data_IF_809080959410
#
_entry.id   IF_809080959410
#
_cell.length_a   1.000
_cell.length_b   1.000
_cell.length_c   1.000
_cell.angle_alpha   90.00
_cell.angle_beta   90.00
_cell.angle_gamma   90.00
#
_symmetry.space_group_name_H-M   'P 1'
#
loop_
_entity.id
_entity.type
_entity.pdbx_description
1 polymer ?
#
# COMPACT_ATOMS: atom_id res chain seq x y z
N UNK A 1 21.46 -24.24 9.74
CA UNK A 1 21.25 -25.12 11.35
C UNK A 1 20.79 -24.05 11.83
N UNK A 2 19.76 -24.35 12.44
CA UNK A 2 19.26 -22.77 13.58
C UNK A 2 20.34 -22.83 14.84
N UNK A 3 20.33 -21.86 15.15
CA UNK A 3 21.11 -21.50 16.22
C UNK A 3 20.82 -22.47 17.60
N UNK A 4 21.79 -23.05 18.77
CA UNK A 4 21.57 -23.37 19.74
C UNK A 4 20.51 -23.02 20.51
N UNK A 5 20.16 -21.79 20.30
CA UNK A 5 18.87 -20.96 21.04
C UNK A 5 17.62 -21.51 20.65
N UNK A 6 17.66 -21.97 19.41
CA UNK A 6 15.94 -22.10 18.46
C UNK A 6 15.49 -23.29 18.36
N UNK A 7 16.82 -24.31 18.43
CA UNK A 7 16.32 -26.48 19.10
C UNK A 7 15.83 -26.15 20.25
N UNK A 8 15.95 -25.55 21.53
CA UNK A 8 15.09 -25.54 22.24
C UNK A 8 13.31 -25.69 22.11
N UNK A 9 13.07 -25.36 20.82
CA UNK A 9 11.19 -24.88 20.63
C UNK A 9 11.19 -25.99 19.78
N UNK A 10 11.91 -26.93 19.52
CA UNK A 10 11.30 -27.95 18.69
C UNK A 10 11.70 -29.41 19.42
N UNK A 11 12.15 -29.40 20.87
CA UNK A 11 12.34 -30.52 21.13
C UNK A 11 10.85 -31.11 22.24
N UNK A 12 9.71 -30.30 21.64
CA UNK A 12 8.57 -30.49 22.53
C UNK A 12 7.60 -31.39 21.39
N UNK A 13 7.91 -31.36 20.46
CA UNK A 13 7.41 -31.92 19.45
C UNK A 13 8.27 -33.61 18.56
N UNK A 14 7.20 -34.55 18.13
CA UNK A 14 7.54 -35.56 17.81
C UNK A 14 7.85 -35.65 16.40
N UNK A 15 8.41 -37.07 15.85
CA UNK A 15 8.50 -36.72 14.25
C UNK A 15 7.21 -37.28 14.07
N UNK A 16 6.72 -36.87 12.38
CA UNK A 16 7.15 -36.19 11.68
C UNK A 16 7.24 -34.56 11.49
N UNK A 17 5.79 -34.58 13.04
CA UNK A 17 5.53 -32.98 13.01
C UNK A 17 7.06 -32.00 13.20
N UNK A 18 7.86 -32.47 14.27
CA UNK A 18 9.36 -31.65 13.98
C UNK A 18 9.61 -31.65 12.99
N UNK A 19 9.62 -32.43 11.98
CA UNK A 19 10.65 -32.41 10.79
C UNK A 19 10.01 -31.19 10.14
N UNK A 20 8.60 -31.30 10.00
CA UNK A 20 7.94 -30.27 8.96
C UNK A 20 7.93 -28.84 9.59
N UNK A 21 7.59 -28.44 11.18
CA UNK A 21 8.35 -27.14 11.64
C UNK A 21 9.26 -26.92 11.54
N UNK A 22 10.55 -28.03 11.10
CA UNK A 22 12.15 -27.33 10.95
C UNK A 22 11.91 -26.58 9.51
N UNK A 23 11.27 -27.50 8.32
CA UNK A 23 11.67 -26.96 7.54
C UNK A 23 10.63 -25.85 7.33
N UNK A 24 9.11 -25.43 7.75
CA UNK A 24 8.94 -24.24 8.15
C UNK A 24 9.31 -23.33 8.69
N UNK A 25 9.99 -23.44 9.34
CA UNK A 25 10.92 -22.11 10.17
C UNK A 25 12.21 -21.76 9.33
N UNK A 26 13.05 -23.14 8.78
CA UNK A 26 14.18 -22.33 7.68
C UNK A 26 13.75 -22.05 6.64
N UNK A 27 12.98 -22.52 5.77
CA UNK A 27 12.17 -21.74 4.72
C UNK A 27 11.38 -20.09 4.94
N UNK A 28 10.83 -19.91 6.36
CA UNK A 28 10.28 -18.97 6.69
C UNK A 28 11.20 -17.99 7.04
N UNK A 29 12.13 -18.43 8.06
CA UNK A 29 13.66 -17.43 7.71
C UNK A 29 14.54 -16.79 6.86
N UNK A 30 14.93 -17.79 5.90
CA UNK A 30 15.16 -17.45 4.33
C UNK A 30 14.43 -16.25 3.89
N UNK A 31 12.58 -16.73 3.72
CA UNK A 31 12.30 -15.56 3.40
C UNK A 31 12.03 -14.22 4.02
N UNK A 32 12.40 -14.04 5.28
CA UNK A 32 12.64 -12.94 5.70
C UNK A 32 13.98 -12.34 5.96
N UNK A 33 14.89 -13.09 5.77
CA UNK A 33 16.16 -12.26 5.32
C UNK A 33 16.34 -11.99 3.98
N UNK A 34 15.42 -12.45 3.04
CA UNK A 34 15.33 -12.01 1.42
C UNK A 34 14.30 -10.75 1.15
N UNK A 35 13.55 -10.53 2.08
CA UNK A 35 12.46 -9.61 2.61
C UNK A 35 13.28 -7.88 2.62
N UNK A 36 13.66 -8.08 3.65
CA UNK A 36 14.54 -7.09 4.04
C UNK A 36 15.21 -5.92 2.01
N UNK A 37 15.96 -6.65 1.51
CA UNK A 37 16.69 -5.87 0.49
C UNK A 37 15.60 -5.77 -0.94
N UNK A 38 14.66 -6.54 -0.66
CA UNK A 38 13.72 -7.24 -1.87
C UNK A 38 12.54 -5.72 -1.35
N UNK A 39 12.06 -5.46 -0.42
CA UNK A 39 11.20 -4.05 0.30
C UNK A 39 11.61 -2.71 0.03
N UNK A 40 13.39 -2.39 0.35
CA UNK A 40 13.73 -1.62 -0.36
C UNK A 40 13.95 -1.08 -1.55
N UNK A 41 14.06 -2.13 -2.93
CA UNK A 41 13.79 -2.12 -3.71
C UNK A 41 12.56 -1.90 -4.83
N UNK A 42 11.55 -2.98 -4.24
CA UNK A 42 10.22 -2.65 -4.77
C UNK A 42 9.68 -1.33 -4.22
N UNK A 43 9.68 -0.89 -2.99
CA UNK A 43 9.05 0.42 -2.72
C UNK A 43 9.65 1.83 -3.10
N UNK A 44 11.36 1.57 -3.69
CA UNK A 44 11.61 2.46 -4.76
C UNK A 44 10.88 2.81 -5.61
N UNK A 45 10.47 1.38 -6.67
CA UNK A 45 9.58 1.65 -7.69
C UNK A 45 8.24 2.17 -7.19
N UNK A 46 7.54 1.72 -6.68
CA UNK A 46 6.50 2.07 -5.83
C UNK A 46 6.14 3.30 -5.74
N UNK A 47 7.06 4.16 -5.07
CA UNK A 47 7.45 5.24 -4.54
C UNK A 47 7.35 5.83 -5.77
N UNK A 48 8.28 5.93 -7.03
CA UNK A 48 8.11 6.58 -8.67
C UNK A 48 6.85 6.31 -9.08
N UNK A 49 6.95 4.97 -8.90
CA UNK A 49 5.53 4.70 -9.51
C UNK A 49 3.89 5.75 -8.90
N UNK A 50 4.43 5.82 -7.52
CA UNK A 50 3.14 6.91 -6.56
C UNK A 50 3.13 8.39 -7.04
N UNK A 51 4.32 8.97 -7.12
CA UNK A 51 4.71 10.16 -7.59
C UNK A 51 4.16 10.78 -8.96
N UNK A 52 4.59 10.07 -10.23
CA UNK A 52 4.03 9.69 -11.39
C UNK A 52 2.62 9.83 -11.50
N UNK A 53 2.08 8.60 -10.40
CA UNK A 53 0.62 8.52 -10.56
C UNK A 53 -0.20 9.58 -9.79
N UNK A 54 0.03 10.28 -9.28
CA UNK A 54 -0.29 12.00 -8.44
C UNK A 54 0.12 13.46 -8.89
N UNK A 55 0.68 12.78 -9.76
CA UNK A 55 1.22 13.80 -10.73
C UNK A 55 0.08 13.72 -11.96
N UNK A 56 -0.60 12.90 -12.40
CA UNK A 56 -1.68 12.83 -13.58
C UNK A 56 -3.41 12.77 -12.77
N UNK A 57 -3.28 12.23 -11.57
CA UNK A 57 -4.46 12.22 -11.20
C UNK A 57 -4.63 13.44 -10.36
N UNK A 58 -4.01 14.30 -10.22
CA UNK A 58 -4.06 15.69 -9.28
C UNK A 58 -4.73 16.53 -10.63
N UNK A 59 -4.45 16.25 -11.86
CA UNK A 59 -4.87 17.32 -13.04
C UNK A 59 -6.36 17.66 -13.27
N UNK A 60 -6.80 18.54 -13.60
CA UNK A 60 -8.02 19.29 -13.60
C UNK A 60 -9.38 18.10 -14.30
N UNK A 61 -8.47 17.38 -14.94
CA UNK A 61 -9.51 16.46 -16.03
C UNK A 61 -9.56 15.49 -15.60
N UNK A 62 -8.90 14.52 -14.51
CA UNK A 62 -8.61 13.41 -13.67
C UNK A 62 -9.57 13.39 -12.19
N UNK A 63 -9.63 14.95 -11.68
CA UNK A 63 -10.48 14.89 -10.57
C UNK A 63 -11.66 15.17 -10.61
N UNK A 64 -12.37 14.66 -11.57
CA UNK A 64 -13.91 14.61 -11.95
C UNK A 64 -14.80 13.52 -11.54
N UNK A 65 -14.36 12.27 -10.67
CA UNK A 65 -15.06 11.33 -9.99
C UNK A 65 -14.47 11.14 -8.50
N UNK A 66 -15.09 10.74 -7.71
CA UNK A 66 -15.31 10.29 -6.42
C UNK A 66 -13.82 8.76 -6.97
N UNK A 67 -13.93 7.57 -7.71
CA UNK A 67 -12.75 7.02 -7.67
C UNK A 67 -11.40 7.63 -7.93
N UNK A 68 -11.86 8.97 -8.61
CA UNK A 68 -10.18 8.96 -8.83
C UNK A 68 -9.60 9.92 -7.83
N UNK A 69 -10.07 10.82 -7.22
CA UNK A 69 -10.21 10.89 -5.98
C UNK A 69 -9.20 10.38 -4.86
N UNK A 70 -10.14 8.96 -4.50
CA UNK A 70 -9.71 8.32 -3.94
C UNK A 70 -8.64 7.51 -4.48
N UNK A 71 -8.27 6.92 -5.73
CA UNK A 71 -6.99 6.38 -6.30
C UNK A 71 -5.77 7.53 -5.93
N UNK A 72 -5.96 9.01 -5.82
CA UNK A 72 -5.27 9.77 -5.99
C UNK A 72 -4.57 10.29 -4.16
N UNK A 73 -5.81 9.97 -3.28
CA UNK A 73 -5.79 9.87 -1.80
C UNK A 73 -4.94 8.43 -1.50
N UNK A 74 -4.96 7.26 -2.26
CA UNK A 74 -4.06 6.00 -2.04
C UNK A 74 -2.74 6.15 -2.75
N UNK A 75 -2.53 6.87 -3.93
CA UNK A 75 -0.95 6.89 -4.37
C UNK A 75 -0.55 7.79 -3.20
N UNK A 76 -1.28 8.90 -2.20
CA UNK A 76 -0.72 9.76 -1.18
C UNK A 76 -0.42 8.84 -0.29
N UNK A 77 -1.15 7.67 0.19
CA UNK A 77 -0.73 6.84 1.75
C UNK A 77 0.15 6.40 1.72
N UNK A 78 0.47 5.25 0.13
CA UNK A 78 1.29 4.42 0.06
C UNK A 78 2.62 5.06 -0.58
N UNK A 79 2.67 6.35 -0.97
CA UNK A 79 4.18 7.56 -0.80
C UNK A 79 4.25 7.33 0.89
N UNK A 80 3.64 7.72 1.41
CA UNK A 80 4.46 7.67 2.64
C UNK A 80 4.52 6.47 3.40
N UNK A 81 4.38 5.51 3.20
CA UNK A 81 4.10 4.00 3.48
C UNK A 81 5.71 3.48 2.96
N UNK A 82 5.67 3.90 1.33
CA UNK A 82 6.67 3.54 0.46
C UNK A 82 8.13 4.32 1.39
N UNK A 83 7.92 5.63 1.73
CA UNK A 83 9.26 6.53 1.87
C UNK A 83 9.42 6.09 3.53
N UNK A 84 8.68 5.39 4.05
CA UNK A 84 9.18 4.97 5.73
C UNK A 84 9.91 3.78 5.26
N UNK A 85 9.13 2.55 4.78
CA UNK A 85 10.09 1.49 3.98
C UNK A 85 11.03 1.33 3.95
N UNK A 86 11.38 2.61 3.30
CA UNK A 86 12.92 3.17 2.28
C UNK A 86 13.65 2.81 3.70
N UNK A 87 13.41 4.36 4.72
CA UNK A 87 14.02 4.84 5.54
C UNK A 87 14.88 3.96 6.60
N UNK A 88 13.57 2.85 6.99
CA UNK A 88 13.56 1.55 8.25
C UNK A 88 14.45 1.01 7.62
N UNK A 89 14.37 0.75 6.68
CA UNK A 89 14.92 -1.01 5.62
C UNK A 89 16.43 -0.44 4.95
N UNK A 90 16.55 1.10 5.19
CA UNK A 90 18.45 1.09 4.00
C UNK A 90 19.17 0.87 4.70
N UNK A 91 18.87 1.63 6.42
CA UNK A 91 19.81 1.58 7.52
C UNK A 91 20.62 0.17 7.87
N UNK A 92 19.96 -1.02 7.46
CA UNK A 92 20.05 -2.33 7.94
C UNK A 92 20.71 -2.86 6.62
N UNK A 93 20.75 -2.50 5.36
CA UNK A 93 20.98 -3.10 4.16
C UNK A 93 22.43 -2.37 4.20
N UNK A 94 22.22 -1.10 4.10
CA UNK A 94 23.84 -0.60 3.75
C UNK A 94 24.89 -0.55 5.04
N UNK A 95 24.41 -0.60 6.46
CA UNK A 95 25.55 -0.12 7.41
C UNK A 95 25.75 -1.33 8.91
N UNK A 96 25.91 -2.79 8.81
CA UNK A 96 25.73 -3.68 9.47
C UNK A 96 26.39 -3.57 10.55
N UNK A 97 28.02 -3.17 10.32
CA UNK A 97 29.40 -2.84 10.91
C UNK A 97 29.22 -1.55 11.82
N UNK A 98 28.73 -0.32 10.87
CA UNK A 98 29.13 1.38 11.11
C UNK A 98 28.17 1.21 12.60
N UNK A 99 26.65 0.68 12.62
CA UNK A 99 26.02 0.61 13.81
C UNK A 99 26.41 1.24 14.84
N UNK A 100 27.84 0.19 15.48
CA UNK A 100 28.06 0.16 16.75
C UNK A 100 29.13 1.37 17.27
N UNK A 101 29.35 2.08 15.78
CA UNK A 101 30.42 3.33 16.38
C UNK A 101 29.28 5.03 15.76
N UNK A 102 28.07 4.69 15.39
CA UNK A 102 27.54 6.08 15.48
C UNK A 102 27.01 6.58 16.00
N UNK A 103 27.17 7.99 16.55
CA UNK A 103 26.43 8.72 17.47
C UNK A 103 24.67 8.94 17.59
N UNK A 104 24.21 8.99 18.27
CA UNK A 104 22.84 8.86 18.94
C UNK A 104 22.10 10.08 18.02
N UNK A 105 20.94 9.66 17.54
CA UNK A 105 20.71 10.49 16.91
C UNK A 105 19.78 11.91 18.04
N UNK A 106 19.96 13.01 17.10
CA UNK A 106 19.27 14.24 17.95
C UNK A 106 17.93 14.24 18.26
N UNK A 107 17.94 15.30 19.69
CA UNK A 107 16.37 15.10 19.95
C UNK A 107 15.07 15.55 18.58
N UNK A 108 15.85 16.06 17.80
CA UNK A 108 14.62 16.82 16.80
C UNK A 108 14.05 15.42 15.92
N UNK A 109 15.72 14.70 15.42
CA UNK A 109 15.22 13.64 14.73
C UNK A 109 14.33 12.76 15.22
N UNK A 110 14.51 12.29 16.30
CA UNK A 110 13.63 11.29 16.53
C UNK A 110 12.05 12.06 16.77
N UNK A 111 11.68 13.47 16.86
CA UNK A 111 10.59 13.67 17.36
C UNK A 111 9.90 13.42 15.49
N UNK A 112 10.78 13.85 14.72
CA UNK A 112 10.43 13.61 13.51
C UNK A 112 10.19 12.57 12.85
N UNK A 113 10.92 11.46 13.44
CA UNK A 113 10.89 9.90 13.16
C UNK A 113 9.62 9.32 13.68
N UNK A 114 9.30 9.99 15.06
CA UNK A 114 7.70 9.41 16.06
C UNK A 114 6.68 10.30 14.86
N UNK A 115 6.50 11.24 14.32
CA UNK A 115 5.76 12.05 13.50
C UNK A 115 5.62 10.93 11.84
N UNK A 116 6.69 10.16 11.32
CA UNK A 116 6.76 10.05 9.92
C UNK A 116 5.94 8.54 10.36
N UNK A 117 6.48 7.94 11.95
CA UNK A 117 6.08 6.20 11.94
C UNK A 117 4.07 6.33 12.02
N UNK A 118 3.64 7.52 12.40
CA UNK A 118 2.59 7.74 13.03
C UNK A 118 2.07 8.41 11.73
N UNK A 119 2.55 9.34 10.93
CA UNK A 119 1.97 8.96 9.47
C UNK A 119 1.61 7.80 8.37
N UNK A 120 2.68 7.00 9.04
CA UNK A 120 2.47 5.46 8.11
C UNK A 120 1.76 4.70 8.51
N UNK A 121 1.58 4.71 10.10
CA UNK A 121 0.08 3.87 10.65
C UNK A 121 -1.00 4.47 10.39
N UNK A 122 -1.40 6.17 10.23
CA UNK A 122 -2.61 6.53 9.58
C UNK A 122 -2.53 5.58 8.02
N UNK A 123 -1.41 5.98 7.35
CA UNK A 123 -1.54 5.68 5.59
C UNK A 123 -1.69 4.46 5.66
N UNK A 124 -1.32 3.42 6.76
CA UNK A 124 -1.50 1.91 6.64
C UNK A 124 -3.00 1.49 6.56
N UNK A 125 -3.47 2.15 7.69
CA UNK A 125 -4.82 1.80 7.90
C UNK A 125 -5.96 2.22 7.05
N UNK A 126 -5.70 3.52 6.41
CA UNK A 126 -6.02 4.43 5.14
C UNK A 126 -6.35 3.34 3.88
N UNK A 127 -5.54 2.79 3.66
CA UNK A 127 -5.70 2.22 2.20
C UNK A 127 -6.48 1.24 2.02
N UNK A 128 -6.64 0.17 2.60
CA UNK A 128 -7.52 -0.98 3.00
C UNK A 128 -9.25 -0.42 2.37
N UNK A 129 -9.35 0.50 3.84
CA UNK A 129 -10.69 1.47 3.55
C UNK A 129 -10.88 1.61 2.35
N UNK A 130 -9.95 2.65 1.42
CA UNK A 130 -10.17 3.47 0.46
C UNK A 130 -10.52 2.35 -0.31
N UNK A 131 -9.89 1.04 -0.44
CA UNK A 131 -9.90 -0.09 -1.19
C UNK A 131 -11.33 -0.88 -1.47
N UNK A 132 -12.24 -0.33 0.05
CA UNK A 132 -13.66 -1.10 0.31
C UNK A 132 -14.19 -0.19 -0.20
N UNK A 133 -14.22 1.19 0.10
CA UNK A 133 -15.30 2.28 -0.56
C UNK A 133 -15.02 2.39 -2.07
N UNK A 134 -14.30 2.05 -2.28
CA UNK A 134 -14.15 1.57 -4.09
C UNK A 134 -14.95 1.08 -4.59
N UNK A 135 -14.80 -0.37 -4.04
CA UNK A 135 -15.36 -1.78 -4.35
C UNK A 135 -17.18 -1.36 -3.90
N UNK A 136 -17.06 -0.78 -2.98
CA UNK A 136 -18.78 -0.60 -2.41
C UNK A 136 -18.99 0.18 -3.42
N UNK A 137 -18.46 1.48 -4.13
CA UNK A 137 -18.60 2.43 -5.41
C UNK A 137 -19.25 1.51 -6.30
N UNK A 138 -18.48 0.46 -6.72
CA UNK A 138 -18.67 0.09 -8.12
C UNK A 138 -19.75 -1.22 -7.83
N UNK A 139 -19.81 -2.04 -6.30
CA UNK A 139 -20.95 -2.55 -7.05
C UNK A 139 -22.62 -2.00 -6.76
N UNK A 140 -22.29 -1.05 -6.10
CA UNK A 140 -23.83 -0.12 -6.31
C UNK A 140 -23.86 0.23 -7.52
N UNK A 141 -22.78 1.00 -7.90
CA UNK A 141 -23.03 1.87 -8.78
C UNK A 141 -23.53 0.52 -10.48
N UNK A 142 -23.01 -0.72 -10.28
CA UNK A 142 -23.26 -1.53 -11.34
C UNK A 142 -24.59 -2.37 -10.89
N UNK A 143 -25.18 -2.80 -9.55
CA UNK A 143 -26.25 -3.10 -9.50
C UNK A 143 -27.24 -1.94 -9.91
N UNK A 144 -27.17 -1.12 -9.35
CA UNK A 144 -28.07 -0.38 -9.68
C UNK A 144 -27.95 1.08 -10.16
N UNK A 145 -27.89 1.14 -11.54
CA UNK A 145 -27.61 1.75 -12.49
C UNK A 145 -28.67 3.01 -12.43
N UNK A 146 -29.84 2.92 -12.79
CA UNK A 146 -31.25 3.51 -12.58
C UNK A 146 -31.13 4.50 -11.16
N UNK A 147 -30.60 4.26 -10.16
CA UNK A 147 -30.57 4.51 -8.38
C UNK A 147 -29.75 6.19 -8.58
N UNK A 148 -30.73 7.31 -8.91
CA UNK A 148 -30.09 8.70 -8.64
C UNK A 148 -29.39 8.74 -7.45
N UNK A 149 -29.35 8.20 -6.25
CA UNK A 149 -29.11 8.43 -5.08
C UNK A 149 -27.31 8.02 -5.02
N UNK A 150 -27.66 6.56 -5.88
CA UNK A 150 -25.96 5.51 -5.68
C UNK A 150 -25.27 6.41 -6.74
N UNK A 151 -26.12 7.43 -8.18
CA UNK A 151 -24.72 8.22 -9.10
C UNK A 151 -24.28 9.21 -8.28
N UNK A 152 -25.04 9.60 -6.84
CA UNK A 152 -24.36 10.70 -6.42
C UNK A 152 -22.91 10.21 -5.87
N UNK A 153 -22.82 8.94 -5.47
CA UNK A 153 -21.58 8.41 -4.89
C UNK A 153 -20.49 8.43 -6.18
N UNK A 154 -20.66 8.96 -7.38
CA UNK A 154 -19.44 8.87 -8.14
C UNK A 154 -19.15 10.38 -8.26
N UNK A 155 -19.51 11.16 -7.76
CA UNK A 155 -19.41 12.54 -7.72
C UNK A 155 -17.64 12.93 -6.79
N UNK A 156 -17.05 13.80 -7.26
CA UNK A 156 -15.52 13.93 -6.39
C UNK A 156 -15.69 14.71 -4.90
N UNK A 157 -17.06 15.31 -4.40
CA UNK A 157 -17.41 15.27 -3.29
C UNK A 157 -17.18 14.23 -2.63
N UNK A 158 -18.22 13.22 -2.72
CA UNK A 158 -18.25 11.73 -2.08
C UNK A 158 -17.04 11.57 -1.98
N UNK A 159 -16.12 11.00 -2.65
CA UNK A 159 -14.34 10.24 -2.48
C UNK A 159 -14.14 11.82 -1.73
N UNK A 160 -13.69 13.01 -1.23
CA UNK A 160 -13.18 13.61 -0.77
C UNK A 160 -14.01 13.55 0.72
N UNK A 161 -14.68 13.94 1.16
CA UNK A 161 -15.51 13.68 2.16
C UNK A 161 -15.43 11.69 2.97
N UNK A 162 -14.99 10.98 1.40
CA UNK A 162 -14.84 9.65 2.42
C UNK A 162 -13.39 9.49 2.77
N UNK A 163 -12.47 10.66 1.95
CA UNK A 163 -11.33 10.24 2.27
C UNK A 163 -10.44 10.97 3.62
N UNK A 164 -11.68 12.21 3.72
CA UNK A 164 -11.87 12.85 5.20
C UNK A 164 -12.08 12.02 6.27
N UNK A 165 -13.35 11.46 6.52
CA UNK A 165 -13.81 10.28 7.42
C UNK A 165 -12.58 9.13 7.67
N UNK A 166 -12.41 8.75 6.46
CA UNK A 166 -11.08 8.09 6.87
C UNK A 166 -10.08 8.29 7.62
N UNK A 167 -9.50 9.58 7.24
CA UNK A 167 -8.18 10.00 7.79
C UNK A 167 -8.44 10.26 9.71
N UNK A 168 -10.08 10.92 9.88
CA UNK A 168 -10.43 11.22 10.72
C UNK A 168 -10.32 10.01 11.72
N UNK A 169 -11.00 9.23 11.58
CA UNK A 169 -11.45 7.66 12.14
C UNK A 169 -9.98 6.80 12.49
N UNK A 170 -8.96 7.21 11.60
CA UNK A 170 -7.86 6.24 11.83
C UNK A 170 -7.00 6.89 12.63
N UNK A 171 -7.00 8.33 12.69
CA UNK A 171 -6.50 9.33 13.88
C UNK A 171 -6.78 9.07 14.79
N UNK A 172 -8.46 8.37 15.50
CA UNK A 172 -8.79 9.07 16.40
C UNK A 172 -8.21 7.07 17.23
N UNK A 173 -8.50 6.03 16.17
CA UNK A 173 -7.95 5.03 16.38
C UNK A 173 -6.44 4.74 16.83
N UNK A 174 -5.56 5.69 15.97
CA UNK A 174 -4.36 5.82 16.20
C UNK A 174 -4.05 6.61 17.98
N UNK A 175 -4.81 7.35 18.40
CA UNK A 175 -4.54 8.18 19.25
C UNK A 175 -4.06 7.43 20.50
N UNK A 176 -4.58 5.98 21.11
CA UNK A 176 -3.69 5.84 21.79
C UNK A 176 -2.40 5.20 21.54
N UNK A 177 -1.77 5.71 20.78
CA UNK A 177 -0.47 4.91 20.29
C UNK A 177 0.48 6.16 20.43
N UNK A 178 -0.65 7.25 20.13
CA UNK A 178 0.50 8.43 19.88
C UNK A 178 0.26 9.68 21.43
N UNK A 179 -0.75 9.24 21.44
CA UNK A 179 -1.27 10.17 23.31
C UNK A 179 -0.47 10.03 24.80
N UNK A 180 0.01 8.71 24.82
CA UNK A 180 0.66 8.23 25.81
C UNK A 180 2.61 7.97 25.24
N UNK A 181 2.96 8.54 23.72
CA UNK A 181 4.41 8.54 23.86
C UNK A 181 4.94 9.75 23.60
N UNK A 182 5.79 9.55 24.21
CA UNK A 182 6.38 11.14 24.51
C UNK A 182 8.11 10.64 23.67
N UNK A 183 9.32 11.56 23.45
CA UNK A 183 10.80 11.14 23.45
C UNK A 183 11.23 11.65 25.03
N UNK A 184 12.02 10.37 25.43
CA UNK A 184 12.33 10.88 26.69
C UNK A 184 14.15 10.63 26.47
N UNK A 185 14.39 11.18 27.86
CA UNK A 185 16.47 11.18 27.34
C UNK A 185 16.54 10.07 28.46
N UNK A 186 17.24 8.61 27.58
CA UNK A 186 17.86 7.61 28.49
C UNK A 186 19.32 7.68 29.08
N UNK A 187 19.82 6.89 29.61
CA UNK A 187 21.14 6.72 29.61
C UNK A 187 22.28 7.41 28.42
N UNK A 188 23.08 8.29 28.64
CA UNK A 188 24.04 8.78 27.81
C UNK A 188 24.79 7.87 26.97
N UNK A 189 24.98 7.92 25.82
CA UNK A 189 25.65 6.52 24.53
C UNK A 189 26.68 6.76 24.53
N UNK A 190 28.40 6.25 25.58
CA UNK A 190 29.39 5.90 25.37
C UNK A 190 29.88 4.89 24.31
N UNK A 191 30.71 5.73 23.59
CA UNK A 191 31.31 4.69 22.66
C UNK A 191 32.35 3.75 23.00
N UNK A 192 32.48 2.68 22.47
CA UNK A 192 33.35 1.87 22.45
C UNK A 192 34.89 2.30 22.25
N UNK A 193 35.52 1.49 22.85
CA UNK A 193 37.49 2.37 22.75
C UNK A 193 37.75 1.85 21.22
N UNK A 194 37.07 0.96 20.57
CA UNK A 194 37.31 0.87 19.29
C UNK A 194 36.67 1.53 18.29
N UNK A 195 35.97 2.82 18.80
CA UNK A 195 35.71 3.66 17.64
C UNK A 195 36.52 5.48 17.78
N UNK A 196 37.27 5.24 17.89
CA UNK A 196 38.33 6.32 18.15
C UNK A 196 37.78 7.66 18.83
N UNK A 197 37.17 7.83 19.48
CA UNK A 197 36.57 8.84 20.30
C UNK A 197 37.51 8.88 21.49
N UNK A 198 37.59 10.28 21.91
CA UNK A 198 37.90 10.86 23.18
C UNK A 198 37.69 10.36 24.76
N UNK A 199 38.84 9.93 25.46
CA UNK A 199 38.37 9.73 26.76
C UNK A 199 37.51 10.40 27.30
N UNK A 200 36.18 9.88 27.84
CA UNK A 200 34.99 10.11 28.60
C UNK A 200 34.28 10.90 27.87
N UNK A 201 34.20 11.06 26.36
CA UNK A 201 33.34 11.35 25.50
C UNK A 201 31.76 10.45 25.72
N UNK A 202 30.58 11.16 25.47
CA UNK A 202 29.41 11.20 26.07
C UNK A 202 28.55 11.86 25.31
N UNK A 203 27.50 11.46 24.84
CA UNK A 203 26.44 11.69 23.91
C UNK A 203 25.04 11.61 24.81
N UNK A 204 24.30 13.13 25.17
CA UNK A 204 23.03 12.04 25.18
C UNK A 204 22.03 11.28 24.25
N UNK A 205 21.34 10.34 24.88
CA UNK A 205 20.52 9.76 23.86
C UNK A 205 18.90 9.60 24.13
N UNK A 206 18.49 10.03 22.84
CA UNK A 206 16.64 9.72 23.01
C UNK A 206 16.25 8.54 22.59
N UNK A 207 14.96 8.61 22.65
CA UNK A 207 13.98 7.16 22.80
C UNK A 207 12.22 7.79 22.71
N UNK A 208 11.33 7.08 22.52
CA UNK A 208 10.36 6.62 22.32
C UNK A 208 10.28 6.27 23.84
N UNK A 209 9.36 6.31 24.39
CA UNK A 209 9.03 6.09 25.98
C UNK A 209 7.85 6.67 26.62
N UNK A 210 7.24 6.12 27.38
CA UNK A 210 5.51 6.27 28.16
C UNK A 210 5.70 8.00 28.55
N UNK A 211 4.58 8.52 28.15
CA UNK A 211 3.91 9.63 28.76
C UNK A 211 3.01 9.08 30.22
N UNK A 212 2.79 9.74 31.54
CA UNK A 212 2.12 9.51 32.49
C UNK A 212 0.74 9.58 32.15
N UNK A 213 -0.18 9.17 30.82
CA UNK A 213 -1.30 9.43 30.27
C UNK A 213 -2.05 8.00 30.32
N UNK A 214 -2.78 7.60 31.05
CA UNK A 214 -3.37 6.02 30.48
C UNK A 214 -4.93 6.48 30.25
N UNK A 215 -4.77 5.52 28.96
CA UNK A 215 -5.67 5.47 28.19
C UNK A 215 -6.25 4.24 28.26
N UNK A 216 -7.94 4.09 28.52
CA UNK A 216 -8.01 2.88 29.13
C UNK A 216 -7.52 1.59 27.71
N UNK A 217 -7.05 1.05 27.82
CA UNK A 217 -6.16 -0.57 27.15
C UNK A 217 -7.16 -1.08 26.08
N UNK A 218 -8.47 -1.77 27.09
CA UNK A 218 -9.27 -3.06 26.37
C UNK A 218 -10.05 -2.43 24.90
N UNK A 219 -10.68 -1.21 25.03
CA UNK A 219 -11.46 -0.59 23.93
C UNK A 219 -10.86 -0.55 22.62
N UNK A 220 -9.58 0.57 23.23
CA UNK A 220 -8.77 0.94 21.78
C UNK A 220 -7.97 -0.55 21.37
N UNK A 221 -7.60 -1.06 21.85
CA UNK A 221 -7.02 -2.63 21.44
C UNK A 221 -7.85 -3.18 20.64
N UNK A 222 -9.58 -3.22 20.86
CA UNK A 222 -10.52 -4.10 20.26
C UNK A 222 -10.40 -3.52 19.19
N UNK A 223 -10.79 -2.12 19.14
CA UNK A 223 -10.98 -1.00 18.01
C UNK A 223 -9.97 -1.25 17.02
N UNK A 224 -8.62 -1.23 17.47
CA UNK A 224 -7.58 -1.58 16.35
C UNK A 224 -7.31 -2.99 15.90
N UNK A 225 -7.62 -3.82 16.60
CA UNK A 225 -7.59 -4.75 16.11
C UNK A 225 -9.18 -5.59 14.83
N UNK A 226 -10.03 -4.75 15.30
CA UNK A 226 -11.41 -4.50 14.43
C UNK A 226 -11.03 -3.86 12.91
N UNK A 227 -10.21 -2.60 13.24
CA UNK A 227 -10.11 -2.07 11.92
C UNK A 227 -8.65 -1.98 11.04
N UNK A 228 -7.83 -3.09 11.61
CA UNK A 228 -6.81 -3.91 10.79
C UNK A 228 -7.45 -4.88 10.15
N UNK A 229 -8.40 -6.13 10.55
CA UNK A 229 -8.92 -7.29 10.45
C UNK A 229 -9.85 -7.24 9.34
N UNK A 230 -10.84 -5.82 9.80
CA UNK A 230 -12.22 -6.22 8.88
C UNK A 230 -11.80 -5.90 7.34
N UNK A 231 -11.14 -5.18 7.04
CA UNK A 231 -10.88 -4.65 5.83
C UNK A 231 -10.45 -6.58 4.94
N UNK A 232 -9.49 -6.75 5.59
CA UNK A 232 -9.27 -8.69 5.22
C UNK A 232 -10.24 -9.35 4.98
N UNK A 233 -11.57 -9.04 5.66
CA UNK A 233 -12.53 -9.78 5.77
C UNK A 233 -13.74 -9.29 4.54
N UNK A 234 -13.76 -8.30 4.36
CA UNK A 234 -14.65 -7.05 3.87
C UNK A 234 -15.02 -7.01 2.80
N UNK A 235 -13.34 -6.82 1.73
CA UNK A 235 -13.03 -6.61 0.74
C UNK A 235 -13.06 -8.21 -0.09
N UNK A 236 -12.58 -9.49 0.66
CA UNK A 236 -12.88 -10.27 -0.12
C UNK A 236 -14.48 -10.65 -0.79
N UNK A 237 -15.42 -10.35 0.37
CA UNK A 237 -16.75 -10.34 0.46
C UNK A 237 -17.14 -9.83 -0.99
N UNK A 238 -17.35 -8.13 -0.82
CA UNK A 238 -17.60 -7.43 -1.57
C UNK A 238 -17.16 -7.78 -3.11
N UNK A 239 -15.73 -8.13 -3.29
CA UNK A 239 -14.86 -8.51 -4.50
C UNK A 239 -15.95 -9.16 -5.28
N UNK A 240 -15.97 -10.87 -4.68
CA UNK A 240 -16.97 -11.83 -4.75
C UNK A 240 -18.25 -11.42 -5.27
N UNK A 241 -18.79 -10.78 -4.65
CA UNK A 241 -20.27 -9.94 -4.58
C UNK A 241 -20.23 -8.78 -6.30
N UNK A 242 -19.19 -8.24 -6.29
CA UNK A 242 -18.98 -7.34 -7.48
C UNK A 242 -18.74 -8.57 -9.10
N UNK A 243 -17.78 -9.86 -8.54
CA UNK A 243 -17.61 -10.74 -9.67
C UNK A 243 -18.69 -11.12 -10.17
N UNK A 244 -19.92 -11.50 -9.21
CA UNK A 244 -21.02 -12.63 -9.30
C UNK A 244 -22.04 -11.46 -10.17
N UNK A 245 -21.79 -10.37 -9.92
CA UNK A 245 -22.73 -8.74 -9.81
C UNK A 245 -22.48 -9.01 -11.47
N UNK A 246 -21.64 -8.85 -11.93
CA UNK A 246 -20.76 -8.14 -13.21
C UNK A 246 -21.15 -9.58 -14.29
N UNK A 247 -20.88 -10.53 -13.57
CA UNK A 247 -20.94 -12.12 -14.47
C UNK A 247 -22.54 -12.15 -14.66
N UNK A 248 -23.88 -11.39 -14.05
CA UNK A 248 -25.16 -12.02 -13.80
C UNK A 248 -25.36 -10.37 -15.22
N UNK A 249 -24.98 -9.55 -14.96
CA UNK A 249 -25.36 -8.39 -16.04
C UNK A 249 -25.00 -8.57 -17.47
N UNK A 250 -23.83 -9.46 -17.43
CA UNK A 250 -23.15 -9.79 -18.56
C UNK A 250 -23.61 -10.95 -19.17
N UNK A 251 -24.36 -12.07 -18.34
CA UNK A 251 -24.86 -13.20 -18.72
C UNK A 251 -26.68 -12.43 -19.47
N UNK A 252 -27.29 -11.13 -18.59
CA UNK A 252 -28.55 -10.99 -19.00
C UNK A 252 -28.55 -10.51 -20.40
N UNK A 253 -27.46 -9.73 -20.36
CA UNK A 253 -27.21 -8.71 -21.58
C UNK A 253 -26.56 -9.75 -23.21
N UNK A 254 -26.37 -10.71 -22.58
CA UNK A 254 -25.97 -11.91 -23.72
C UNK A 254 -27.24 -12.52 -24.19
N UNK A 255 -28.63 -12.61 -23.30
CA UNK A 255 -29.74 -12.83 -23.80
C UNK A 255 -30.74 -11.98 -24.40
N UNK A 256 -30.31 -10.36 -24.27
CA UNK A 256 -30.94 -9.33 -25.48
C UNK A 256 -30.00 -8.50 -26.22
N UNK A 257 -29.03 -8.96 -26.36
CA UNK A 257 -28.17 -8.63 -27.57
C UNK A 257 -27.15 -9.57 -28.38
N UNK A 258 -27.18 -9.23 -29.62
CA UNK A 258 -26.83 -10.30 -30.75
C UNK A 258 -25.05 -10.59 -30.29
N UNK A 259 -24.38 -9.51 -30.07
CA UNK A 259 -23.26 -9.07 -29.95
C UNK A 259 -23.05 -8.79 -28.22
N UNK A 260 -22.14 -9.12 -27.57
CA UNK A 260 -21.73 -8.96 -26.19
C UNK A 260 -20.81 -7.64 -26.20
N UNK A 261 -21.36 -6.30 -25.68
CA UNK A 261 -20.00 -5.24 -25.02
C UNK A 261 -19.56 -5.92 -24.26
N UNK A 262 -18.09 -5.66 -24.09
CA UNK A 262 -17.20 -5.89 -23.01
C UNK A 262 -17.78 -5.05 -21.90
N UNK A 263 -17.63 -5.78 -20.75
CA UNK A 263 -17.40 -4.60 -19.32
C UNK A 263 -16.58 -3.76 -19.77
N UNK A 264 -17.20 -2.08 -19.37
CA UNK A 264 -16.86 -0.84 -19.54
C UNK A 264 -15.55 -0.86 -19.03
N UNK A 265 -14.44 -0.02 -19.36
CA UNK A 265 -12.41 0.19 -19.02
C UNK A 265 -12.74 0.00 -17.54
N UNK A 266 -13.93 1.06 -17.23
CA UNK A 266 -14.00 1.48 -16.05
C UNK A 266 -13.82 0.33 -14.71
N UNK A 267 -14.37 -1.14 -14.91
CA UNK A 267 -15.28 -1.95 -14.52
C UNK A 267 -14.14 -2.70 -14.28
N UNK A 268 -13.12 -3.01 -15.61
CA UNK A 268 -12.33 -3.85 -15.36
C UNK A 268 -11.16 -3.50 -14.78
N UNK A 269 -10.91 -2.07 -14.40
CA UNK A 269 -10.22 -1.15 -13.80
C UNK A 269 -10.39 -1.33 -12.43
N UNK A 270 -11.37 -1.32 -12.22
CA UNK A 270 -11.10 -1.19 -10.46
C UNK A 270 -11.25 -2.59 -9.91
N UNK A 271 -11.83 -3.66 -11.02
CA UNK A 271 -12.09 -4.96 -10.15
C UNK A 271 -10.56 -5.61 -10.29
N UNK A 272 -9.95 -5.61 -11.55
CA UNK A 272 -8.31 -5.72 -11.17
C UNK A 272 -8.27 -5.29 -9.84
N UNK A 273 -7.81 -3.89 -9.37
CA UNK A 273 -7.24 -2.77 -9.02
C UNK A 273 -8.06 -3.54 -7.18
N UNK A 274 -8.85 -3.94 -7.42
CA UNK A 274 -10.02 -4.64 -6.21
C UNK A 274 -9.41 -5.95 -5.49
N UNK A 275 -8.96 -6.82 -6.45
CA UNK A 275 -8.63 -7.97 -6.80
C UNK A 275 -7.11 -8.53 -6.32
N UNK A 276 -5.98 -7.67 -6.72
CA UNK A 276 -5.02 -7.20 -5.94
C UNK A 276 -4.63 -6.91 -4.72
N UNK A 277 -5.57 -6.07 -4.62
CA UNK A 277 -5.88 -5.67 -3.34
C UNK A 277 -6.17 -6.64 -2.18
N UNK A 278 -7.16 -7.31 -2.24
CA UNK A 278 -7.15 -8.73 -1.62
C UNK A 278 -6.12 -9.57 -1.56
N UNK A 279 -5.61 -9.82 -2.43
CA UNK A 279 -4.65 -10.84 -2.42
C UNK A 279 -3.43 -9.94 -1.27
N UNK A 280 -3.33 -9.09 -1.72
CA UNK A 280 -2.53 -8.42 -0.40
C UNK A 280 -2.66 -8.52 0.52
N UNK A 281 -4.20 -7.62 1.42
CA UNK A 281 -4.58 -7.86 2.51
C UNK A 281 -4.92 -9.17 3.22
N UNK A 282 -5.12 -10.04 2.17
CA UNK A 282 -5.46 -11.11 2.93
C UNK A 282 -4.14 -12.53 3.44
N UNK A 283 -2.98 -11.97 2.60
CA UNK A 283 -1.62 -12.39 2.76
C UNK A 283 -1.09 -12.30 4.31
N UNK A 284 -1.00 -10.79 4.45
CA UNK A 284 -0.75 -9.92 5.42
C UNK A 284 -1.84 -10.50 6.88
N UNK A 285 -3.09 -10.15 7.03
CA UNK A 285 -4.07 -10.77 7.72
C UNK A 285 -4.26 -12.00 8.26
N UNK A 286 -4.45 -13.25 6.94
CA UNK A 286 -3.70 -14.45 7.92
C UNK A 286 -2.99 -14.39 8.39
N UNK A 287 -1.83 -14.26 8.60
CA UNK A 287 -0.39 -14.12 9.24
C UNK A 287 -0.32 -13.32 10.75
N UNK A 288 -1.34 -11.74 11.05
CA UNK A 288 -1.50 -11.56 11.82
C UNK A 288 -2.53 -12.01 12.60
N UNK A 289 -3.51 -12.88 12.00
CA UNK A 289 -4.46 -13.61 12.91
C UNK A 289 -3.89 -14.94 13.27
N UNK A 290 -3.25 -15.46 12.81
CA UNK A 290 -2.02 -17.13 13.07
C UNK A 290 -1.27 -16.52 14.06
N UNK A 291 -1.04 -14.94 14.24
CA UNK A 291 0.14 -15.02 15.13
C UNK A 291 -0.62 -14.57 16.76
N UNK A 292 -1.98 -13.89 16.36
CA UNK A 292 -2.72 -13.48 17.73
C UNK A 292 -3.20 -15.05 18.37
N UNK A 293 -3.60 -15.44 17.86
CA UNK A 293 -4.70 -16.93 18.49
C UNK A 293 -3.22 -17.88 18.64
N UNK A 294 -2.67 -17.75 17.81
CA UNK A 294 -1.19 -18.81 18.55
C UNK A 294 -0.79 -18.67 19.86
N UNK A 295 -1.09 -19.98 20.62
CA UNK A 295 0.21 -19.84 21.65
C UNK A 295 1.01 -20.02 21.46
N UNK A 296 1.96 -20.95 20.71
CA UNK A 296 3.24 -21.34 20.41
C UNK A 296 3.84 -20.28 19.75
N UNK A 297 5.09 -20.26 20.62
CA UNK A 297 6.44 -19.27 20.25
C UNK A 297 6.96 -19.27 19.04
N UNK A 298 7.04 -20.66 18.68
CA UNK A 298 7.23 -21.21 17.09
C UNK A 298 6.99 -20.48 16.53
N UNK A 299 5.24 -21.43 16.21
CA UNK A 299 3.96 -20.95 15.43
C UNK A 299 4.48 -19.45 15.05
N UNK A 300 4.51 -18.57 16.26
CA UNK A 300 4.53 -17.22 15.99
C UNK A 300 5.71 -16.28 15.36
N UNK A 301 6.75 -16.80 15.53
CA UNK A 301 8.40 -16.72 14.70
C UNK A 301 7.87 -17.05 13.33
N UNK A 302 7.66 -18.47 13.01
CA UNK A 302 7.09 -18.70 11.91
C UNK A 302 6.40 -17.68 10.85
N UNK A 303 5.60 -17.30 11.66
CA UNK A 303 4.33 -16.16 11.28
C UNK A 303 4.91 -15.22 10.84
N UNK A 304 5.92 -14.56 11.87
CA UNK A 304 5.81 -13.26 11.58
C UNK A 304 7.17 -13.01 10.87
N UNK A 305 8.01 -14.32 10.23
CA UNK A 305 9.07 -14.20 9.30
C UNK A 305 7.76 -14.37 8.20
N UNK A 306 6.41 -15.18 7.63
CA UNK A 306 6.34 -14.90 6.62
C UNK A 306 5.42 -13.46 6.43
N UNK A 307 4.66 -12.91 7.39
CA UNK A 307 4.44 -11.65 7.36
C UNK A 307 5.12 -10.56 6.37
N UNK A 308 6.43 -10.46 7.10
CA UNK A 308 7.44 -9.65 6.39
C UNK A 308 7.90 -9.90 4.90
N UNK A 309 7.61 -11.13 4.75
CA UNK A 309 7.63 -11.47 3.66
C UNK A 309 6.66 -10.58 2.19
N UNK A 310 4.94 -11.29 2.93
CA UNK A 310 3.98 -11.10 2.47
C UNK A 310 3.78 -9.28 2.31
N UNK A 311 4.44 -8.86 3.24
CA UNK A 311 3.87 -7.36 2.94
C UNK A 311 5.05 -6.93 1.86
N UNK A 312 5.95 -7.22 1.02
CA UNK A 312 6.30 -7.02 -0.21
C UNK A 312 5.37 -7.14 -1.07
N UNK A 313 4.41 -7.87 -0.96
CA UNK A 313 2.97 -7.62 -1.61
C UNK A 313 2.36 -6.00 -1.95
N UNK A 314 2.64 -5.33 -1.10
CA UNK A 314 2.16 -4.25 -0.73
C UNK A 314 2.82 -3.01 -1.93
N UNK A 315 3.75 -2.65 -1.46
CA UNK A 315 4.57 -1.75 -3.13
C UNK A 315 4.27 -2.16 -4.23
N UNK A 316 4.01 -4.15 -4.65
CA UNK A 316 3.74 -4.66 -5.60
C UNK A 316 2.51 -4.10 -6.47
N UNK A 317 1.25 -3.85 -5.49
CA UNK A 317 0.21 -3.80 -5.81
C UNK A 317 0.14 -2.27 -5.99
N UNK A 318 0.64 -1.79 -5.01
CA UNK A 318 0.90 0.18 -5.60
C UNK A 318 1.68 0.35 -6.81
N UNK A 319 2.81 -0.68 -7.38
CA UNK A 319 2.57 -0.13 -8.58
C UNK A 319 1.81 -0.73 -9.74
N UNK A 320 1.03 -2.22 -9.44
CA UNK A 320 0.15 -2.37 -10.59
C UNK A 320 -1.31 -1.18 -10.50
N UNK A 321 -1.53 -0.57 -9.30
CA UNK A 321 -2.77 0.62 -9.44
C UNK A 321 -2.23 1.79 -10.97
N UNK A 322 -1.09 2.04 -11.21
CA UNK A 322 -0.34 2.65 -11.73
C UNK A 322 -0.41 2.13 -12.94
N UNK A 323 0.24 0.77 -13.47
CA UNK A 323 0.24 0.22 -14.75
C UNK A 323 -1.66 -0.37 -15.37
N UNK A 324 -2.57 -0.54 -14.21
CA UNK A 324 -3.52 -0.95 -14.35
C UNK A 324 -4.28 0.25 -15.07
N UNK A 325 -4.27 1.79 -14.29
CA UNK A 325 -4.79 2.96 -15.13
C UNK A 325 -4.26 2.97 -16.18
N UNK A 326 -2.81 2.84 -16.55
CA UNK A 326 -2.56 3.23 -18.01
C UNK A 326 -3.02 2.56 -18.90
N UNK A 327 -3.16 0.95 -18.77
CA UNK A 327 -3.84 0.38 -19.43
C UNK A 327 -5.18 -0.09 -19.83
N UNK A 328 -6.26 0.35 -18.52
CA UNK A 328 -7.43 0.50 -18.91
C UNK A 328 -8.25 1.70 -18.76
N UNK A 329 -7.67 2.87 -18.11
CA UNK A 329 -8.54 3.96 -18.44
C UNK A 329 -8.02 5.39 -19.82
N UNK A 330 -8.89 5.17 -20.24
CA UNK A 330 -9.09 6.09 -21.73
C UNK A 330 -8.33 7.66 -21.78
N UNK A 331 -9.10 7.74 -20.69
CA UNK A 331 -9.29 9.38 -20.02
C UNK A 331 -7.74 9.51 -19.34
N UNK A 332 -7.11 8.25 -18.71
CA UNK A 332 -5.79 8.42 -18.26
C UNK A 332 -4.62 8.62 -19.02
N UNK A 333 -5.11 7.63 -19.94
CA UNK A 333 -3.76 7.94 -21.35
C UNK A 333 -4.00 9.17 -22.04
N UNK A 334 -4.86 9.12 -22.11
CA UNK A 334 -5.31 11.12 -22.87
C UNK A 334 -4.15 12.37 -21.57
N UNK A 335 -4.79 12.00 -20.59
CA UNK A 335 -3.69 13.37 -19.53
C UNK A 335 -2.95 12.69 -19.33
N UNK A 336 -1.81 11.59 -19.28
CA UNK A 336 -0.91 11.54 -18.66
C UNK A 336 0.20 11.85 -20.50
N UNK A 337 -0.22 11.66 -22.03
CA UNK A 337 -0.04 12.31 -22.91
C UNK A 337 -0.18 13.82 -23.01
N UNK A 338 -0.82 14.27 -22.47
CA UNK A 338 -1.13 16.04 -22.40
C UNK A 338 0.20 16.64 -21.29
N UNK A 339 0.52 15.27 -20.22
CA UNK A 339 1.29 15.85 -19.19
C UNK A 339 3.04 15.61 -19.38
N UNK A 340 2.73 14.79 -20.31
CA UNK A 340 4.48 14.42 -20.75
C UNK A 340 5.05 15.45 -22.01
N UNK A 341 3.67 15.69 -22.54
CA UNK A 341 4.29 16.55 -23.85
C UNK A 341 4.59 18.31 -23.41
N UNK A 342 3.60 18.70 -22.34
CA UNK A 342 3.93 19.70 -21.31
C UNK A 342 5.33 19.70 -20.84
N UNK A 343 5.91 18.51 -20.22
CA UNK A 343 6.92 18.42 -19.87
C UNK A 343 8.07 18.36 -21.24
N UNK A 344 7.69 18.50 -21.86
CA UNK A 344 8.57 18.84 -24.06
C UNK A 344 9.34 16.83 -23.75
N UNK A 345 8.73 15.75 -22.79
CA UNK A 345 9.26 14.31 -22.76
C UNK A 345 8.56 13.54 -24.32
N UNK A 346 7.74 13.96 -24.46
CA UNK A 346 7.53 13.56 -26.19
C UNK A 346 7.22 14.44 -26.68
N UNK A 347 7.95 15.08 -27.90
CA UNK A 347 7.63 15.54 -29.15
C UNK A 347 7.25 14.27 -30.26
N UNK A 348 5.95 14.45 -30.51
CA UNK A 348 5.84 13.82 -32.25
C UNK A 348 6.42 14.66 -32.84
N UNK A 349 7.44 13.97 -33.91
CA UNK A 349 7.96 14.75 -35.03
C UNK A 349 6.33 14.57 -35.86
N UNK A 350 6.45 15.89 -36.64
CA UNK A 350 5.28 16.38 -37.63
C UNK A 350 5.07 14.85 -39.01
N UNK A 351 4.14 14.57 -38.85
CA UNK A 351 4.34 13.53 -40.31
C UNK A 351 3.91 14.44 -41.18
N UNK A 352 5.42 14.14 -42.12
CA UNK A 352 4.92 15.05 -43.09
C UNK A 352 4.29 14.86 -44.01
N UNK A 353 3.32 15.21 -44.21
CA UNK A 353 2.08 15.16 -45.77
C UNK A 353 3.01 15.24 -47.30
N UNK A 354 3.22 13.97 -47.26
CA UNK A 354 3.81 13.93 -48.74
C UNK A 354 2.32 14.24 -49.12
N UNK A 355 2.45 15.42 -50.25
CA UNK A 355 1.91 16.09 -51.53
C UNK A 355 2.05 15.30 -52.54
N UNK A 356 0.93 14.09 -53.02
CA UNK A 356 1.02 13.37 -54.10
C UNK A 356 0.54 14.73 -55.11
N UNK A 357 0.95 14.99 -55.78
CA UNK A 357 1.09 16.12 -57.47
C UNK A 357 0.71 14.82 -58.08
N UNK A 358 -0.45 14.65 -58.65
CA UNK A 358 -0.56 14.19 -60.07
C UNK A 358 -1.40 14.88 -61.08
N UNK A 359 -0.61 15.27 -61.85
CA UNK A 359 -0.87 16.06 -63.26
C UNK A 359 -2.39 15.44 -63.74
N UNK A 360 -3.18 16.16 -64.11
CA UNK A 360 -3.54 16.18 -65.48
C UNK A 360 -4.97 16.82 -65.77
N UNK A 361 -5.60 17.59 -66.41
CA UNK A 361 -6.61 17.75 -67.43
C UNK A 361 -7.81 18.81 -67.12
N UNK A 362 -7.78 19.62 -67.14
CA UNK A 362 -8.45 20.62 -67.57
C UNK A 362 -9.36 20.42 -68.88
N UNK A 363 -11.28 20.27 -68.61
CA UNK A 363 -11.83 20.28 -70.00
C UNK A 363 -12.65 21.03 -69.56
N UNK A 364 -13.14 22.85 -70.03
CA UNK A 364 -14.37 23.38 -70.40
C UNK A 364 -15.02 22.99 -71.74
N UNK A 365 -16.03 22.37 -71.63
CA UNK A 365 -17.27 23.00 -72.10
C UNK A 365 -18.52 23.00 -72.12
N UNK A 366 -19.13 24.67 -72.40
CA UNK A 366 -20.53 24.47 -72.25
C UNK A 366 -21.74 24.71 -71.10
#
# INVERSE_FOLDING_TARGET
MPNEYYSQFFEEYNEPFKSILLFLYDTSSTLFDLSFPLSVVFASFALISNLFHLMVLTRVSMRNTSVNILLTGLALTDSICMLNTIFDNFEYVTRPADLKCKPPSPYWSQILLQILINLEDISRRISPWIGVIMAVIRLLISSFPLNLIIRKMSKPVFGFLSLLACILVSTVIGARIYIPTTVIEIKPWVPKKECGYPANYSQPRFQPGPRDIDISEDLMTFLQLLDVNLPAVVLPLLTLLLVRALKKITAERLQFQSAPKEPDDTTKLVTLMTVLHVITECSIGICLLVTFVSKSSLVQIITWNLYYFFTLFFPLNSIAHLIISILLSSQYRTCVKETLSFLKIWKEEPVAQSSQGSSSRTIIVR
#
